data_IF_388499355107
#
_entry.id   IF_388499355107
#
_cell.length_a   1.000
_cell.length_b   1.000
_cell.length_c   1.000
_cell.angle_alpha   90.00
_cell.angle_beta   90.00
_cell.angle_gamma   90.00
#
_symmetry.space_group_name_H-M   'P 1'
#
loop_
_entity.id
_entity.type
_entity.pdbx_description
1 polymer ?
#
# COMPACT_ATOMS: atom_id res chain seq x y z
N UNK A 1 3.37 7.24 -7.60
CA UNK A 1 3.01 6.26 -8.88
C UNK A 1 3.76 6.05 -9.46
N UNK A 2 4.72 4.63 -9.51
CA UNK A 2 5.55 4.05 -10.17
C UNK A 2 5.35 3.45 -11.79
N UNK A 3 6.27 3.91 -12.16
CA UNK A 3 5.96 3.78 -14.05
C UNK A 3 7.20 2.59 -14.31
N UNK A 4 6.82 1.51 -15.57
CA UNK A 4 8.06 0.89 -16.03
C UNK A 4 8.81 1.30 -17.13
N UNK A 5 8.78 2.65 -17.44
CA UNK A 5 9.49 3.46 -17.96
C UNK A 5 9.58 5.28 -17.44
N UNK A 6 10.73 5.48 -17.69
CA UNK A 6 10.65 7.64 -17.65
C UNK A 6 9.81 8.05 -18.01
N UNK A 7 8.59 7.74 -18.15
CA UNK A 7 7.48 8.61 -19.06
C UNK A 7 5.85 8.56 -18.45
N UNK A 8 5.42 9.73 -19.15
CA UNK A 8 3.88 9.76 -18.36
C UNK A 8 3.14 8.52 -18.61
N UNK A 9 3.64 8.43 -20.32
CA UNK A 9 2.17 7.57 -20.96
C UNK A 9 3.08 6.18 -20.92
N UNK A 10 4.15 5.63 -19.94
CA UNK A 10 4.20 4.65 -19.81
C UNK A 10 3.27 3.63 -18.39
N UNK A 11 3.33 2.83 -18.49
CA UNK A 11 2.42 1.52 -17.64
C UNK A 11 2.78 2.01 -16.39
N UNK A 12 1.65 2.05 -15.79
CA UNK A 12 1.60 2.09 -14.11
C UNK A 12 1.57 0.92 -13.56
N UNK A 13 3.11 0.12 -12.71
CA UNK A 13 3.15 -0.73 -12.46
C UNK A 13 3.21 -1.20 -10.70
N UNK A 14 3.21 0.16 -10.07
CA UNK A 14 3.35 -0.02 -8.81
C UNK A 14 2.38 1.54 -8.16
N UNK A 15 2.63 2.17 -6.73
CA UNK A 15 2.19 2.58 -5.89
C UNK A 15 3.18 3.23 -4.76
N UNK A 16 3.46 3.85 -4.03
CA UNK A 16 4.04 4.00 -3.15
C UNK A 16 3.40 5.52 -2.37
N UNK A 17 2.79 5.04 -1.35
CA UNK A 17 2.24 5.65 -0.55
C UNK A 17 2.87 6.96 0.39
N UNK A 18 2.01 7.97 0.84
CA UNK A 18 3.05 9.23 0.90
C UNK A 18 3.46 8.93 2.82
N UNK A 19 4.80 8.84 2.94
CA UNK A 19 5.84 8.54 4.56
C UNK A 19 6.07 7.61 4.02
N UNK A 20 6.06 6.48 3.15
CA UNK A 20 6.86 5.46 2.58
C UNK A 20 8.37 5.89 1.80
N UNK A 21 9.57 5.44 2.51
CA UNK A 21 10.53 5.31 1.98
C UNK A 21 10.63 4.45 0.13
N UNK A 22 11.65 5.01 -0.39
CA UNK A 22 11.96 4.66 -1.23
C UNK A 22 13.56 4.33 -1.40
N UNK A 23 14.25 3.34 -1.89
CA UNK A 23 15.86 3.86 -2.18
C UNK A 23 15.78 4.16 -3.82
N UNK A 24 16.66 5.24 -3.93
CA UNK A 24 17.27 5.69 -4.96
C UNK A 24 18.34 5.32 -5.83
N UNK A 25 17.99 4.64 -6.95
CA UNK A 25 19.13 4.03 -7.38
C UNK A 25 19.23 4.70 -8.31
N UNK A 26 18.68 4.82 -9.75
CA UNK A 26 19.35 5.97 -10.77
C UNK A 26 18.46 6.89 -11.22
N UNK A 27 18.80 8.49 -11.85
CA UNK A 27 18.10 9.34 -12.53
C UNK A 27 18.11 9.46 -13.68
N UNK A 28 16.86 9.80 -14.49
CA UNK A 28 16.95 10.32 -16.05
C UNK A 28 15.76 11.48 -15.98
N UNK A 29 16.71 13.02 -16.34
CA UNK A 29 15.59 13.75 -15.99
C UNK A 29 14.72 14.23 -14.90
N UNK A 30 13.50 14.14 -14.51
CA UNK A 30 12.84 14.45 -13.73
C UNK A 30 12.45 13.25 -13.32
N UNK A 31 12.59 11.88 -14.06
CA UNK A 31 12.24 10.77 -13.04
C UNK A 31 13.42 10.19 -12.54
N UNK A 32 12.99 9.36 -11.59
CA UNK A 32 13.93 8.31 -10.58
C UNK A 32 13.78 7.04 -10.96
N UNK A 33 14.35 6.05 -10.78
CA UNK A 33 14.52 4.76 -10.84
C UNK A 33 14.64 4.50 -9.37
N UNK A 34 14.19 3.90 -8.92
CA UNK A 34 13.80 3.61 -7.02
C UNK A 34 14.00 2.08 -6.87
N UNK A 35 13.86 1.53 -5.59
CA UNK A 35 13.24 0.79 -5.36
C UNK A 35 12.35 0.69 -4.08
N UNK A 36 11.11 -0.02 -3.63
CA UNK A 36 10.53 -0.06 -2.50
C UNK A 36 11.54 -0.64 -1.15
N UNK A 37 10.76 -0.51 -0.05
CA UNK A 37 11.82 -0.91 1.03
C UNK A 37 11.25 -2.42 0.96
N UNK A 38 12.23 -3.81 1.43
CA UNK A 38 11.75 -4.93 2.03
C UNK A 38 10.58 -4.85 2.52
N UNK A 39 9.92 -5.91 2.97
CA UNK A 39 10.50 -7.23 1.92
C UNK A 39 9.82 -6.90 0.39
N UNK A 40 9.07 -5.87 0.21
CA UNK A 40 8.63 -6.05 -1.14
C UNK A 40 9.75 -5.58 -2.46
N UNK A 41 10.96 -5.25 -1.95
CA UNK A 41 12.05 -4.35 -3.04
C UNK A 41 11.84 -4.21 -4.49
N UNK A 42 10.26 -3.67 -4.67
CA UNK A 42 9.68 -3.68 -6.04
C UNK A 42 10.35 -2.39 -6.61
N UNK A 43 11.00 -2.72 -8.10
CA UNK A 43 11.52 -1.53 -8.77
C UNK A 43 10.55 -0.57 -9.83
N UNK A 44 10.92 0.43 -10.17
CA UNK A 44 9.90 1.23 -10.92
C UNK A 44 10.47 2.64 -11.32
N UNK A 45 10.18 3.48 -12.34
CA UNK A 45 10.24 5.29 -12.43
C UNK A 45 9.65 5.89 -11.54
N UNK A 46 9.57 6.70 -10.61
CA UNK A 46 8.73 7.45 -10.07
C UNK A 46 9.26 8.95 -10.55
N UNK A 47 8.79 9.92 -10.86
CA UNK A 47 8.61 11.50 -11.17
C UNK A 47 9.38 12.32 -10.01
N UNK A 48 10.03 12.96 -9.90
CA UNK A 48 10.49 14.37 -9.04
C UNK A 48 9.41 14.96 -8.17
N UNK A 49 8.05 15.11 -8.27
CA UNK A 49 7.10 16.03 -7.59
C UNK A 49 6.50 14.59 -6.72
N UNK A 50 6.59 13.34 -6.91
CA UNK A 50 5.97 12.34 -6.20
C UNK A 50 7.51 12.00 -5.06
N UNK A 51 8.64 12.76 -5.08
CA UNK A 51 9.34 12.36 -4.31
C UNK A 51 9.71 13.54 -3.02
N UNK A 52 10.01 13.10 -1.93
CA UNK A 52 10.93 14.39 -0.97
C UNK A 52 12.75 13.59 -1.47
N UNK A 53 13.66 13.83 -1.81
CA UNK A 53 14.82 13.75 -1.66
C UNK A 53 15.35 14.76 -0.08
N UNK A 54 15.67 13.27 0.42
CA UNK A 54 16.32 14.18 1.26
C UNK A 54 18.16 14.40 1.85
N UNK A 55 18.50 14.93 2.07
CA UNK A 55 20.29 14.94 2.57
C UNK A 55 19.98 13.73 3.77
N UNK A 56 21.35 13.47 4.38
CA UNK A 56 21.44 12.07 5.39
C UNK A 56 21.24 12.65 7.08
N UNK A 57 20.96 14.19 6.95
CA UNK A 57 20.51 14.75 8.51
C UNK A 57 18.93 14.77 8.29
N UNK A 58 18.23 15.05 7.08
CA UNK A 58 17.21 15.23 6.83
C UNK A 58 16.31 14.01 7.11
N UNK A 59 16.85 12.92 6.68
CA UNK A 59 16.59 11.45 6.40
C UNK A 59 16.75 10.89 7.83
N UNK A 60 17.88 11.19 8.37
CA UNK A 60 17.58 10.54 9.46
C UNK A 60 16.66 11.33 10.75
N UNK A 61 16.84 12.85 10.66
CA UNK A 61 15.31 13.50 10.92
C UNK A 61 13.81 12.75 11.37
N UNK A 62 13.97 12.49 9.65
CA UNK A 62 12.36 12.36 9.37
C UNK A 62 12.45 10.59 9.99
N UNK A 63 13.28 9.94 9.77
CA UNK A 63 13.80 8.22 10.69
C UNK A 63 13.11 8.57 11.72
N UNK A 64 13.78 9.69 12.82
CA UNK A 64 13.77 8.78 14.20
C UNK A 64 12.52 9.81 14.70
N UNK A 65 11.69 10.53 13.85
CA UNK A 65 10.24 11.28 14.91
C UNK A 65 9.22 10.29 14.66
N UNK A 66 8.29 10.72 16.02
CA UNK A 66 7.00 9.66 15.95
C UNK A 66 6.33 9.92 14.88
N UNK A 67 5.50 8.72 14.45
CA UNK A 67 4.72 8.79 13.16
C UNK A 67 3.50 8.13 13.49
N UNK A 68 2.44 8.36 12.96
CA UNK A 68 1.16 8.01 12.46
C UNK A 68 0.91 7.50 11.10
N UNK A 69 -0.46 6.72 11.25
CA UNK A 69 -0.61 5.85 9.93
C UNK A 69 -2.24 6.57 10.18
N UNK A 70 -2.64 6.91 8.52
CA UNK A 70 -3.69 7.59 8.01
C UNK A 70 -4.58 6.04 7.92
N UNK A 71 -6.08 6.09 8.67
CA UNK A 71 -6.82 4.73 8.70
C UNK A 71 -7.86 4.77 7.82
N UNK A 72 -8.91 6.03 7.66
CA UNK A 72 -10.09 6.19 7.02
C UNK A 72 -9.45 5.85 5.63
N UNK A 73 -10.52 5.99 4.47
CA UNK A 73 -9.98 5.56 3.13
C UNK A 73 -9.59 7.23 2.76
N UNK A 74 -10.54 8.17 2.99
CA UNK A 74 -9.81 9.54 2.42
C UNK A 74 -10.19 10.69 3.67
N UNK A 75 -9.15 11.42 3.19
CA UNK A 75 -9.12 12.36 4.17
C UNK A 75 -8.23 13.69 4.00
N UNK A 76 -7.68 14.82 4.88
CA UNK A 76 -7.14 15.79 4.59
C UNK A 76 -6.28 16.06 5.38
N UNK A 77 -4.91 16.97 5.52
CA UNK A 77 -4.56 17.35 6.02
C UNK A 77 -4.75 19.06 5.83
N UNK A 78 -4.86 19.93 7.21
CA UNK A 78 -6.00 21.12 6.82
C UNK A 78 -4.95 22.17 7.69
N UNK A 79 -5.11 23.77 6.78
CA UNK A 79 -3.52 24.45 7.74
C UNK A 79 -4.41 25.02 8.71
N UNK A 80 -5.31 24.38 9.11
CA UNK A 80 -6.08 25.15 10.51
C UNK A 80 -6.80 24.20 11.14
N UNK A 81 -7.06 23.79 12.33
CA UNK A 81 -8.11 23.13 13.23
C UNK A 81 -9.25 22.65 12.50
N UNK A 82 -9.35 23.39 12.09
CA UNK A 82 -10.90 23.56 11.00
C UNK A 82 -11.04 22.66 9.79
N UNK A 83 -11.88 21.61 9.29
CA UNK A 83 -12.32 20.98 8.09
C UNK A 83 -12.64 22.08 6.77
N UNK A 84 -12.91 23.62 7.80
CA UNK A 84 -12.90 24.07 6.35
C UNK A 84 -11.86 25.04 5.86
N UNK A 85 -10.95 25.00 6.78
CA UNK A 85 -9.60 25.40 6.12
C UNK A 85 -9.39 24.92 5.14
N UNK A 86 -7.91 25.96 4.27
CA UNK A 86 -7.81 25.23 3.30
C UNK A 86 -6.87 23.96 3.19
N UNK A 87 -6.72 22.94 2.41
CA UNK A 87 -6.46 21.71 2.64
C UNK A 87 -5.01 21.61 1.95
N UNK A 88 -3.95 21.61 2.95
CA UNK A 88 -2.72 20.86 2.38
C UNK A 88 -2.56 19.88 1.41
N UNK A 89 -2.87 18.73 1.62
CA UNK A 89 -3.05 17.28 1.13
C UNK A 89 -4.10 16.94 0.87
N UNK A 90 -4.57 16.11 0.57
CA UNK A 90 -5.26 14.51 0.74
C UNK A 90 -4.04 13.88 1.33
N UNK A 91 -5.57 12.71 2.04
CA UNK A 91 -4.79 11.31 2.70
C UNK A 91 -5.30 10.54 2.15
N UNK A 92 -5.10 8.82 2.16
CA UNK A 92 -5.33 8.19 1.81
C UNK A 92 -4.56 6.96 3.16
N UNK A 93 -5.83 5.89 3.04
CA UNK A 93 -5.46 4.54 4.09
C UNK A 93 -3.87 4.38 3.91
N UNK A 94 -3.45 4.16 5.11
CA UNK A 94 -1.94 3.96 4.72
C UNK A 94 -0.58 4.50 4.69
N UNK A 95 -0.85 6.25 4.30
CA UNK A 95 -0.20 7.36 4.19
C UNK A 95 0.32 7.93 5.69
N UNK A 96 1.82 7.45 6.04
CA UNK A 96 2.35 7.94 6.95
C UNK A 96 2.78 9.69 7.16
N UNK A 97 1.92 9.67 8.36
CA UNK A 97 2.83 11.46 8.58
C UNK A 97 3.43 11.46 9.82
N UNK A 98 4.27 12.46 10.16
CA UNK A 98 5.17 12.61 11.03
C UNK A 98 4.43 13.46 12.44
N UNK A 99 4.57 13.33 13.25
CA UNK A 99 4.27 14.43 14.77
C UNK A 99 4.38 15.08 14.62
N UNK A 100 3.99 16.35 14.84
CA UNK A 100 4.96 17.34 15.58
C UNK A 100 4.48 17.93 17.15
N UNK A 101 3.08 17.50 17.11
CA UNK A 101 2.26 18.02 18.50
C UNK A 101 0.81 17.31 18.67
N UNK A 102 0.55 16.79 19.75
CA UNK A 102 -0.98 16.39 20.01
C UNK A 102 -1.42 17.48 20.66
N UNK A 103 -2.25 17.93 19.86
CA UNK A 103 -3.34 18.75 20.86
C UNK A 103 -4.86 18.52 20.58
N UNK A 104 -4.70 17.09 21.03
CA UNK A 104 -6.28 16.66 21.92
C UNK A 104 -7.11 16.38 20.81
N UNK A 105 -7.94 16.91 19.83
CA UNK A 105 -8.97 16.44 18.71
C UNK A 105 -8.59 16.29 17.51
N UNK A 106 -7.26 17.04 17.48
CA UNK A 106 -6.20 17.74 16.42
C UNK A 106 -4.28 17.41 16.47
N UNK A 107 -4.00 16.63 15.54
CA UNK A 107 -2.58 16.55 15.65
C UNK A 107 -2.10 17.35 14.50
N UNK A 108 -0.82 17.99 15.29
CA UNK A 108 -0.40 18.91 13.97
C UNK A 108 0.68 18.11 13.86
N UNK A 109 0.77 17.84 12.22
CA UNK A 109 1.67 17.05 11.36
C UNK A 109 2.43 17.57 10.36
N UNK A 110 3.39 16.80 10.56
CA UNK A 110 4.52 17.47 9.63
C UNK A 110 4.82 16.52 8.35
N UNK A 111 4.86 16.84 7.15
CA UNK A 111 4.73 15.95 5.51
C UNK A 111 6.71 15.70 5.21
N UNK A 112 6.66 14.85 4.52
CA UNK A 112 8.03 14.72 4.10
C UNK A 112 8.49 15.69 3.55
N UNK A 113 7.68 16.54 2.42
CA UNK A 113 8.23 17.47 1.35
C UNK A 113 8.54 18.76 2.37
N UNK A 114 8.20 18.67 3.72
CA UNK A 114 8.12 20.26 4.73
C UNK A 114 6.84 20.36 4.78
N UNK A 115 6.01 20.39 3.98
CA UNK A 115 4.43 21.17 5.11
C UNK A 115 3.99 20.55 5.96
N UNK A 116 3.34 21.32 6.79
CA UNK A 116 2.66 21.55 8.04
C UNK A 116 1.11 21.36 8.27
N UNK A 117 0.15 20.51 8.45
CA UNK A 117 -1.04 21.36 9.10
C UNK A 117 -1.57 20.19 10.04
N UNK A 118 -2.80 20.10 10.30
CA UNK A 118 -3.62 19.44 10.91
C UNK A 118 -4.22 18.40 10.65
N UNK A 119 -4.42 17.28 11.24
CA UNK A 119 -4.97 15.94 11.08
C UNK A 119 -6.06 15.29 12.05
N UNK A 120 -7.22 14.90 11.60
CA UNK A 120 -7.90 14.56 13.00
C UNK A 120 -7.26 13.46 13.77
N UNK A 121 -7.32 13.14 15.24
CA UNK A 121 -6.73 12.36 15.95
C UNK A 121 -7.38 11.17 15.73
N UNK A 122 -8.86 11.28 15.60
CA UNK A 122 -10.15 9.84 14.79
C UNK A 122 -9.46 9.28 13.71
N UNK A 123 -8.95 10.07 12.83
CA UNK A 123 -8.76 9.30 11.31
C UNK A 123 -7.33 8.78 11.27
N UNK A 124 -6.58 8.29 12.62
CA UNK A 124 -4.76 8.23 12.74
C UNK A 124 -4.73 7.15 14.00
N UNK A 125 -3.44 6.06 14.24
CA UNK A 125 -3.21 5.81 14.98
C UNK A 125 -1.73 6.14 14.93
N UNK A 126 -0.68 6.22 15.68
CA UNK A 126 0.51 5.74 16.32
C UNK A 126 0.93 4.54 15.40
N UNK A 127 1.66 4.61 14.49
CA UNK A 127 2.29 4.08 13.60
C UNK A 127 3.23 2.37 13.84
N UNK A 128 4.36 2.94 15.38
CA UNK A 128 4.52 1.48 16.40
C UNK A 128 3.22 1.09 16.79
N UNK A 129 2.27 1.37 17.42
CA UNK A 129 1.09 0.62 18.17
C UNK A 129 -0.04 0.11 17.05
N UNK A 130 -0.04 1.05 15.96
CA UNK A 130 -0.55 -0.08 14.72
C UNK A 130 -0.11 -1.23 14.48
N UNK A 131 1.32 -0.99 14.43
CA UNK A 131 2.55 -2.28 13.66
C UNK A 131 1.95 -3.47 15.00
N UNK A 132 2.45 -2.99 15.93
CA UNK A 132 2.30 -4.02 17.48
C UNK A 132 1.00 -4.70 17.27
N UNK A 133 -0.50 -3.90 17.00
CA UNK A 133 -1.58 -4.61 16.93
C UNK A 133 -2.29 -5.81 15.71
N UNK A 134 -1.80 -4.72 14.39
CA UNK A 134 -1.93 -5.61 13.59
C UNK A 134 -1.13 -7.26 13.71
N UNK A 135 -2.21 -7.84 13.18
CA UNK A 135 -2.19 -9.18 13.30
C UNK A 135 -3.13 -10.00 12.25
N UNK A 136 -2.14 -11.11 11.64
CA UNK A 136 -2.73 -11.99 10.51
C UNK A 136 -4.02 -13.03 11.31
N UNK A 137 -4.70 -12.50 10.83
CA UNK A 137 -5.96 -13.40 11.26
C UNK A 137 -7.23 -13.62 10.09
N UNK A 138 -8.07 -14.84 9.78
CA UNK A 138 -8.53 -14.97 9.12
C UNK A 138 -10.04 -13.46 8.65
N UNK A 139 -10.36 -13.80 9.92
CA UNK A 139 -11.89 -12.97 10.25
C UNK A 139 -11.58 -11.29 9.87
N UNK A 140 -10.24 -11.09 10.35
CA UNK A 140 -10.04 -9.26 10.05
C UNK A 140 -9.47 -9.32 8.32
N UNK A 141 -8.59 -10.40 7.93
CA UNK A 141 -8.20 -10.35 6.10
C UNK A 141 -9.66 -10.17 6.12
N UNK A 142 -10.54 -10.92 6.02
CA UNK A 142 -12.25 -10.54 5.35
C UNK A 142 -12.64 -9.48 5.32
N UNK A 143 -12.65 -9.40 6.51
CA UNK A 143 -13.04 -8.03 7.23
C UNK A 143 -12.76 -6.76 6.42
N UNK A 144 -11.12 -6.87 6.21
CA UNK A 144 -10.42 -5.94 5.64
C UNK A 144 -10.67 -5.90 4.01
N UNK A 145 -10.85 -7.09 3.09
CA UNK A 145 -11.45 -7.46 1.90
C UNK A 145 -12.77 -6.80 1.52
N UNK A 146 -13.70 -7.42 2.37
CA UNK A 146 -15.28 -6.79 2.22
C UNK A 146 -15.35 -4.60 2.30
N UNK A 147 -13.89 -4.12 3.43
CA UNK A 147 -14.38 -2.92 3.59
C UNK A 147 -14.05 -2.57 1.83
N UNK A 148 -13.40 -2.69 1.13
CA UNK A 148 -12.83 -2.36 -0.30
C UNK A 148 -13.96 -2.67 -1.56
N UNK A 149 -15.18 -3.24 -1.28
CA UNK A 149 -16.11 -3.89 -2.33
C UNK A 149 -16.38 -2.27 -2.65
N UNK A 150 -16.76 -2.42 -3.83
CA UNK A 150 -17.18 -1.16 -4.86
C UNK A 150 -16.00 -0.30 -5.49
N UNK A 151 -15.05 -0.62 -5.28
CA UNK A 151 -13.59 0.21 -5.47
C UNK A 151 -13.63 -0.27 -6.53
N UNK A 152 -12.38 1.10 -7.11
CA UNK A 152 -12.71 0.86 -8.63
C UNK A 152 -11.28 -0.16 -8.98
N UNK A 153 -11.29 -0.65 -10.33
CA UNK A 153 -10.08 -1.37 -10.71
C UNK A 153 -9.00 -0.58 -11.37
N UNK A 154 -7.88 -0.07 -10.97
CA UNK A 154 -6.89 0.33 -11.41
C UNK A 154 -5.54 -0.41 -11.78
N UNK A 155 -5.27 -0.61 -13.29
CA UNK A 155 -4.11 -1.43 -13.66
C UNK A 155 -2.74 -0.68 -12.55
N UNK A 156 -1.75 -1.43 -12.12
CA UNK A 156 -0.63 -0.87 -11.00
C UNK A 156 -1.32 -0.30 -9.82
N UNK A 157 -2.99 -0.49 -9.31
CA UNK A 157 -3.10 0.35 -8.24
C UNK A 157 -2.83 -0.07 -6.85
N UNK A 158 -2.19 0.21 -6.07
CA UNK A 158 -2.24 -0.32 -4.77
C UNK A 158 -2.58 0.43 -3.39
N UNK A 159 -3.53 1.08 -3.63
CA UNK A 159 -4.58 2.02 -2.54
C UNK A 159 -5.88 2.24 -2.65
N UNK A 160 -6.58 2.83 -2.12
CA UNK A 160 -7.89 3.17 -1.69
C UNK A 160 -8.57 3.96 -3.10
N UNK A 161 -7.93 4.58 -3.86
CA UNK A 161 -7.65 5.18 -4.97
C UNK A 161 -8.46 4.04 -5.94
N UNK A 162 -7.77 3.42 -5.95
CA UNK A 162 -7.85 2.11 -6.92
C UNK A 162 -6.68 0.73 -6.39
N UNK A 163 -7.43 -0.24 -7.10
CA UNK A 163 -6.75 -1.92 -6.95
C UNK A 163 -6.67 -2.16 -8.20
N UNK A 164 -5.24 -2.81 -8.66
CA UNK A 164 -5.48 -4.41 -9.54
C UNK A 164 -5.59 -5.46 -8.37
N UNK A 165 -5.74 -6.77 -9.32
CA UNK A 165 -5.87 -7.56 -8.48
C UNK A 165 -4.47 -8.01 -7.06
N UNK A 166 -3.36 -8.14 -7.39
CA UNK A 166 -2.06 -8.23 -6.52
C UNK A 166 -2.00 -7.16 -5.69
N UNK A 167 -2.65 -6.01 -6.12
CA UNK A 167 -2.56 -4.47 -5.39
C UNK A 167 -3.66 -4.75 -4.12
N UNK A 168 -4.84 -4.71 -4.41
CA UNK A 168 -5.60 -5.54 -3.70
C UNK A 168 -5.66 -6.54 -2.44
N UNK A 169 -4.93 -7.97 -2.69
CA UNK A 169 -4.44 -8.48 -2.14
C UNK A 169 -3.42 -8.04 -1.15
N UNK A 170 -2.26 -7.42 -1.61
CA UNK A 170 -1.47 -6.39 -1.05
C UNK A 170 -2.05 -6.12 0.02
N UNK A 171 -2.90 -4.90 -0.16
CA UNK A 171 -3.28 -3.83 1.28
C UNK A 171 -3.86 -4.66 1.40
N UNK A 172 -5.04 -5.39 1.27
CA UNK A 172 -5.35 -6.22 2.47
C UNK A 172 -4.99 -7.08 3.49
N UNK A 173 -3.41 -7.84 2.99
CA UNK A 173 -2.56 -8.55 3.69
C UNK A 173 -1.84 -7.52 4.61
N UNK A 174 -1.23 -6.03 4.37
CA UNK A 174 -0.68 -5.69 4.74
C UNK A 174 -1.54 -4.68 5.96
N UNK A 175 -2.32 -4.14 5.73
CA UNK A 175 -3.23 -4.11 6.89
C UNK A 175 -3.66 -4.83 8.13
N UNK A 176 -3.49 -6.23 7.41
CA UNK A 176 -3.38 -7.44 8.51
C UNK A 176 -1.65 -7.77 9.48
N UNK A 177 -0.85 -6.94 9.05
CA UNK A 177 0.55 -7.50 9.74
C UNK A 177 1.56 -8.39 8.39
N UNK A 178 0.78 -8.28 6.89
CA UNK A 178 1.84 -9.30 6.40
C UNK A 178 2.04 -8.56 5.08
N UNK A 179 2.93 -8.58 4.75
CA UNK A 179 3.69 -8.03 3.52
C UNK A 179 3.77 -8.77 2.62
N UNK A 180 2.71 -8.56 1.42
CA UNK A 180 2.90 -9.64 0.00
C UNK A 180 4.10 -8.70 -0.75
N UNK A 181 4.57 -9.69 -1.89
CA UNK A 181 4.69 -9.12 -3.32
C UNK A 181 4.05 -8.54 -3.62
N UNK A 182 4.56 -7.49 -4.48
CA UNK A 182 3.73 -6.50 -5.78
C UNK A 182 2.71 -7.50 -6.78
N UNK A 183 3.58 -8.42 -7.02
CA UNK A 183 2.84 -8.57 -8.29
C UNK A 183 2.64 -10.05 -8.13
N UNK A 184 1.01 -11.10 -8.88
CA UNK A 184 0.38 -12.03 -8.70
C UNK A 184 1.20 -12.97 -8.88
N UNK A 185 1.95 -13.59 -9.81
CA UNK A 185 3.11 -14.56 -9.60
C UNK A 185 3.93 -14.60 -8.52
N UNK A 186 4.22 -13.69 -8.21
CA UNK A 186 5.09 -13.95 -7.20
C UNK A 186 4.54 -13.86 -5.73
N UNK A 187 3.72 -13.68 -5.85
CA UNK A 187 2.31 -14.13 -4.32
C UNK A 187 1.84 -15.18 -4.32
N UNK A 188 2.24 -16.17 -5.82
CA UNK A 188 2.06 -17.62 -5.57
C UNK A 188 3.17 -18.34 -5.24
N UNK A 189 3.83 -17.60 -5.21
CA UNK A 189 5.17 -18.68 -4.48
C UNK A 189 5.19 -18.74 -3.05
N UNK A 190 4.16 -18.37 -2.08
CA UNK A 190 4.31 -17.73 -0.99
C UNK A 190 3.29 -18.72 -0.04
N UNK A 191 3.78 -19.26 0.85
CA UNK A 191 2.83 -19.91 1.52
C UNK A 191 2.77 -21.55 0.93
N UNK A 192 1.79 -22.01 1.65
CA UNK A 192 1.59 -23.90 1.21
C UNK A 192 0.82 -23.71 0.07
N UNK A 193 1.21 -24.52 -0.84
CA UNK A 193 0.14 -24.67 -2.06
C UNK A 193 -0.71 -25.79 -1.80
N UNK A 194 -1.91 -25.24 -2.14
CA UNK A 194 -3.69 -26.33 -1.63
C UNK A 194 -4.02 -26.58 -3.13
N UNK A 195 -4.25 -28.15 -3.21
CA UNK A 195 -5.04 -28.63 -4.55
C UNK A 195 -6.04 -28.45 -3.82
N UNK A 196 -7.06 -27.49 -4.85
CA UNK A 196 -8.55 -26.94 -4.33
C UNK A 196 -9.27 -28.73 -4.14
N UNK A 197 -8.80 -29.80 -4.47
CA UNK A 197 -9.66 -30.67 -4.84
C UNK A 197 -11.08 -30.97 -6.26
N UNK A 198 -11.95 -31.33 -6.22
CA UNK A 198 -12.35 -31.55 -7.39
C UNK A 198 -13.90 -30.48 -7.02
N UNK A 199 -14.41 -30.33 -5.67
CA UNK A 199 -15.60 -29.64 -6.10
C UNK A 199 -15.02 -28.28 -4.44
N UNK A 200 -13.68 -27.67 -4.69
CA UNK A 200 -12.72 -27.16 -3.93
C UNK A 200 -12.76 -27.41 -2.26
N UNK A 201 -13.27 -28.49 -2.19
CA UNK A 201 -13.46 -29.04 -0.55
C UNK A 201 -12.14 -28.65 0.39
N UNK A 202 -10.80 -28.65 -0.07
CA UNK A 202 -9.82 -28.28 0.50
C UNK A 202 -9.75 -27.09 0.69
N UNK A 203 -10.62 -25.84 0.04
CA UNK A 203 -10.13 -24.55 0.24
C UNK A 203 -10.52 -23.73 1.43
N UNK A 204 -10.36 -22.92 2.40
CA UNK A 204 -10.35 -22.49 3.32
C UNK A 204 -11.03 -20.58 2.98
N UNK A 205 -11.52 -19.97 3.97
CA UNK A 205 -11.58 -18.19 3.76
C UNK A 205 -10.54 -17.99 4.48
N UNK A 206 -9.71 -17.00 3.14
CA UNK A 206 -8.49 -16.39 3.83
C UNK A 206 -7.37 -16.80 2.22
N UNK A 207 -7.61 -18.10 1.92
CA UNK A 207 -6.73 -18.58 0.63
C UNK A 207 -6.97 -17.51 -0.16
N UNK A 208 -5.40 -17.33 -1.03
CA UNK A 208 -5.70 -16.43 -1.85
C UNK A 208 -5.23 -18.06 -3.30
N UNK A 209 -6.63 -17.43 -4.59
CA UNK A 209 -6.72 -18.14 -5.54
C UNK A 209 -6.36 -17.59 -6.64
N UNK A 210 -5.31 -18.48 -7.30
CA UNK A 210 -4.47 -17.79 -8.91
C UNK A 210 -5.26 -18.88 -9.71
N UNK A 211 -5.40 -17.73 -10.90
CA UNK A 211 -5.77 -17.58 -12.12
C UNK A 211 -4.62 -17.69 -13.39
N UNK A 212 -4.72 -18.56 -14.14
CA UNK A 212 -3.85 -18.06 -15.58
C UNK A 212 -4.04 -19.37 -16.12
N UNK A 213 -2.44 -20.02 -16.68
CA UNK A 213 -2.50 -21.12 -18.02
C UNK A 213 -1.84 -21.84 -17.27
N UNK A 214 -1.77 -22.95 -17.27
CA UNK A 214 -1.62 -24.08 -16.55
C UNK A 214 -0.08 -24.40 -17.44
N UNK A 215 1.12 -24.81 -16.73
CA UNK A 215 2.19 -25.21 -17.64
C UNK A 215 2.11 -26.29 -18.73
N UNK A 216 2.06 -26.22 -19.87
CA UNK A 216 2.10 -27.16 -20.97
C UNK A 216 3.63 -27.49 -21.64
N UNK A 217 3.33 -28.45 -22.50
CA UNK A 217 5.25 -28.93 -22.70
C UNK A 217 5.94 -27.61 -23.85
N UNK A 218 6.76 -27.22 -23.15
CA UNK A 218 7.45 -25.91 -23.72
C UNK A 218 7.31 -24.54 -23.31
N UNK A 219 5.87 -24.80 -22.49
CA UNK A 219 5.24 -23.30 -22.02
C UNK A 219 5.14 -23.15 -20.44
N UNK A 220 5.91 -22.13 -19.79
CA UNK A 220 5.82 -22.54 -18.32
C UNK A 220 4.17 -21.79 -17.78
N UNK A 221 3.96 -22.15 -16.53
CA UNK A 221 3.17 -21.71 -16.20
C UNK A 221 2.69 -19.67 -16.13
N UNK A 222 1.80 -18.87 -16.35
CA UNK A 222 1.49 -18.00 -16.26
C UNK A 222 0.22 -17.59 -15.95
N UNK A 223 0.73 -17.09 -14.45
CA UNK A 223 -0.20 -16.43 -13.27
C UNK A 223 -0.73 -14.85 -14.12
N UNK A 224 -2.26 -14.86 -14.22
CA UNK A 224 -2.37 -13.62 -14.82
C UNK A 224 -3.59 -12.71 -13.67
N UNK A 225 -4.11 -13.23 -12.53
CA UNK A 225 -4.97 -12.80 -11.93
C UNK A 225 -4.88 -13.29 -10.37
N UNK A 226 -5.05 -13.15 -9.61
CA UNK A 226 -5.20 -13.53 -8.04
C UNK A 226 -6.65 -13.16 -7.39
N UNK A 227 -7.05 -13.43 -6.57
CA UNK A 227 -8.33 -13.41 -5.24
C UNK A 227 -7.81 -13.79 -3.96
N UNK A 228 -9.12 -13.07 -3.45
CA UNK A 228 -8.69 -13.79 -1.52
C UNK A 228 -10.07 -14.76 -1.51
N UNK A 229 -10.44 -15.73 -1.25
CA UNK A 229 -11.30 -16.53 -0.71
C UNK A 229 -11.68 -16.01 0.43
N UNK A 230 -13.50 -15.73 0.58
CA UNK A 230 -13.92 -15.08 1.46
C UNK A 230 -15.15 -15.25 2.20
N UNK A 231 -15.75 -16.61 1.46
CA UNK A 231 -16.79 -17.51 2.15
C UNK A 231 -17.03 -18.30 0.97
N UNK A 232 -17.24 -20.07 1.56
CA UNK A 232 -17.38 -20.95 0.45
C UNK A 232 -19.22 -21.20 0.94
N UNK A 233 -19.71 -20.97 -0.10
CA UNK A 233 -21.12 -21.53 -0.54
C UNK A 233 -21.48 -23.36 -0.50
N UNK A 234 -22.36 -23.76 0.10
CA UNK A 234 -22.51 -25.24 -0.33
C UNK A 234 -23.31 -24.93 -1.95
#
# INVERSE_FOLDING_TARGET
>A
NMRAKPAHQAELVNQVLMGNSVKILKRHGYWFFVQTEPPENYLGWIEEGGLKIFDLNGFEKWAKMEKIIFTDYFGFVYSHKDKKSIPVSDLVMGDILGVVKDEGRWIFVFLPDGRTGYVEKNQVESLEKWRKNVSLNVDNLINTAKKFVGFPYLWGGTSVKGFDCSGFTKVVFKMNGFELPRDADQQSYLGVEIDPGKDFENLKPGDLLFFGQKSEEGKPEKITHVATLTLITP
#
